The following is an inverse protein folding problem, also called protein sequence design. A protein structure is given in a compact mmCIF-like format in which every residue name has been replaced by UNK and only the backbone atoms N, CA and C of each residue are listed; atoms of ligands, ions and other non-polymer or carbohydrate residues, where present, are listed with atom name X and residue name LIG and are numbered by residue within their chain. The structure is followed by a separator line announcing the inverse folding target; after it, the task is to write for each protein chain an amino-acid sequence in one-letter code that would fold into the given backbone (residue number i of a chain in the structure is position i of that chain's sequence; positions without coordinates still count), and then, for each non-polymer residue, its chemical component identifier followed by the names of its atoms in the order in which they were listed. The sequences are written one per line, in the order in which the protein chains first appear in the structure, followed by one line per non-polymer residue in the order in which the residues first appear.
data_IF_397919708601
#
_entry.id   IF_397919708601
#
_cell.length_a   1.000
_cell.length_b   1.000
_cell.length_c   1.000
_cell.angle_alpha   90.00
_cell.angle_beta   90.00
_cell.angle_gamma   90.00
#
_symmetry.space_group_name_H-M   'P 1'
#
loop_
_entity.id
_entity.type
_entity.pdbx_description
1 polymer ?
#
# COMPACT_ATOMS: atom_id res chain seq x y z
N UNK A 1 0.01 9.30 7.65
CA UNK A 1 1.23 9.07 8.25
C UNK A 1 1.99 10.33 7.83
N UNK A 2 2.36 10.24 6.59
CA UNK A 2 3.46 11.20 5.82
C UNK A 2 2.47 12.40 5.78
N UNK A 3 1.77 13.10 5.59
CA UNK A 3 0.21 13.87 5.34
C UNK A 3 -0.04 14.10 7.08
N UNK A 4 -0.15 13.43 7.72
CA UNK A 4 0.13 14.22 9.11
C UNK A 4 1.25 14.72 9.71
N UNK A 5 2.12 14.26 9.42
CA UNK A 5 3.36 14.87 9.86
C UNK A 5 4.11 16.07 8.76
N UNK A 6 3.65 16.23 8.08
CA UNK A 6 3.25 17.30 7.12
C UNK A 6 2.36 18.32 7.30
N UNK A 7 1.12 18.63 7.79
CA UNK A 7 0.48 19.66 8.61
C UNK A 7 1.35 19.80 9.64
N UNK A 8 2.55 19.44 10.44
CA UNK A 8 3.01 19.98 11.77
C UNK A 8 4.11 20.86 10.88
N UNK A 9 4.48 20.43 9.35
CA UNK A 9 5.92 20.66 9.02
C UNK A 9 5.80 22.00 8.25
N UNK A 10 4.33 22.27 7.57
CA UNK A 10 3.31 23.36 7.37
C UNK A 10 3.43 24.17 8.10
N UNK A 11 3.07 24.53 9.11
CA UNK A 11 2.86 25.46 10.52
C UNK A 11 4.43 25.77 10.43
N UNK A 12 5.46 25.14 10.35
CA UNK A 12 6.72 25.74 11.14
C UNK A 12 7.46 25.53 9.22
N UNK A 13 6.86 26.97 8.87
CA UNK A 13 7.68 27.90 7.53
C UNK A 13 9.19 27.73 7.17
N UNK A 14 9.91 26.47 7.29
CA UNK A 14 11.11 26.20 7.02
C UNK A 14 11.21 25.06 5.46
N UNK A 15 11.24 25.42 4.47
CA UNK A 15 11.35 24.49 3.36
C UNK A 15 12.72 23.41 3.82
N UNK A 16 12.46 22.38 3.99
CA UNK A 16 12.98 21.06 4.53
C UNK A 16 13.94 20.50 3.05
N UNK A 17 15.05 21.03 3.22
CA UNK A 17 15.71 20.69 2.01
C UNK A 17 15.55 19.29 1.84
N UNK A 18 15.00 18.92 0.60
CA UNK A 18 14.73 17.10 0.45
C UNK A 18 13.52 16.35 0.71
N UNK A 19 12.55 17.75 1.55
CA UNK A 19 11.40 17.09 1.33
C UNK A 19 10.31 17.61 0.30
N UNK A 20 9.60 17.12 -0.66
CA UNK A 20 8.61 17.58 -1.53
C UNK A 20 7.32 17.38 -1.41
N UNK A 21 6.05 18.27 -1.47
CA UNK A 21 5.04 17.30 -1.15
C UNK A 21 3.90 18.09 -2.15
N UNK A 22 3.27 17.36 -3.15
CA UNK A 22 2.08 18.23 -4.30
C UNK A 22 1.06 17.20 -3.94
N UNK A 23 -0.10 18.39 -3.84
CA UNK A 23 -1.80 17.84 -3.59
C UNK A 23 -2.28 18.61 -4.74
N UNK A 24 -2.77 16.81 -5.26
CA UNK A 24 -3.55 17.19 -6.30
C UNK A 24 -5.18 17.01 -5.99
N UNK A 25 -6.18 17.63 -6.07
CA UNK A 25 -7.67 17.80 -5.55
C UNK A 25 -8.66 18.16 -6.92
N UNK A 26 -9.15 16.33 -6.62
CA UNK A 26 -10.39 16.50 -7.74
C UNK A 26 -11.55 16.82 -6.81
N UNK A 27 -11.79 17.54 -7.13
CA UNK A 27 -13.37 18.38 -6.56
C UNK A 27 -14.55 17.63 -6.40
N UNK A 28 -14.59 17.67 -8.25
CA UNK A 28 -15.68 16.72 -8.83
C UNK A 28 -15.99 15.23 -7.78
N UNK A 29 -15.17 14.69 -8.09
CA UNK A 29 -14.94 13.28 -7.43
C UNK A 29 -14.77 13.15 -6.02
N UNK A 30 -14.69 14.35 -5.29
CA UNK A 30 -14.13 13.97 -3.68
C UNK A 30 -13.16 13.20 -3.50
N UNK A 31 -12.08 13.15 -4.87
CA UNK A 31 -10.49 12.54 -4.30
C UNK A 31 -9.46 13.64 -3.92
N UNK A 32 -8.90 13.54 -3.52
CA UNK A 32 -7.47 14.12 -3.37
C UNK A 32 -6.88 12.86 -2.71
N UNK A 33 -5.37 13.43 -3.82
CA UNK A 33 -4.20 12.87 -4.07
C UNK A 33 -2.83 13.31 -3.10
N UNK A 34 -2.50 12.83 -2.32
CA UNK A 34 -1.19 13.82 -1.49
C UNK A 34 0.02 13.19 -1.46
N UNK A 35 0.87 13.79 -2.43
CA UNK A 35 2.27 12.42 -2.71
C UNK A 35 3.60 13.15 -1.87
N UNK A 36 4.12 12.80 -0.93
CA UNK A 36 5.25 13.26 -0.26
C UNK A 36 6.28 12.51 -0.88
N UNK A 37 7.55 13.35 -1.46
CA UNK A 37 8.64 12.83 -1.94
C UNK A 37 9.77 12.76 -0.56
N UNK A 38 10.58 11.85 0.01
CA UNK A 38 11.77 12.04 0.99
C UNK A 38 12.97 11.77 0.09
N UNK A 39 13.76 12.85 -0.32
CA UNK A 39 15.25 12.54 -1.42
C UNK A 39 16.44 12.98 -0.74
N UNK A 40 16.38 13.13 0.67
CA UNK A 40 17.95 13.41 1.43
C UNK A 40 17.81 12.39 2.36
N UNK A 41 18.70 12.48 3.22
CA UNK A 41 18.89 11.69 4.37
C UNK A 41 18.15 12.49 5.72
N UNK A 42 18.52 13.76 5.49
CA UNK A 42 18.01 14.80 6.27
C UNK A 42 16.32 14.75 6.39
N UNK A 43 15.51 14.91 5.50
CA UNK A 43 14.56 14.67 5.48
C UNK A 43 13.76 13.43 5.77
N UNK A 44 14.56 12.74 5.55
CA UNK A 44 14.21 10.90 6.17
C UNK A 44 14.37 11.14 7.55
N UNK A 45 15.53 11.86 8.26
CA UNK A 45 15.24 11.43 10.26
C UNK A 45 14.48 12.38 10.37
N UNK A 46 14.39 13.49 10.11
CA UNK A 46 13.20 14.33 10.30
C UNK A 46 11.69 13.81 10.11
N UNK A 47 11.37 12.97 8.67
CA UNK A 47 10.10 12.72 8.67
C UNK A 47 9.67 11.10 9.71
N UNK A 48 10.98 10.65 10.08
CA UNK A 48 11.02 9.28 10.61
C UNK A 48 11.11 8.07 9.67
N UNK A 49 11.20 8.10 8.07
CA UNK A 49 10.92 7.85 7.32
C UNK A 49 11.90 7.73 6.43
N UNK A 50 12.58 6.45 5.62
CA UNK A 50 13.46 6.21 4.58
C UNK A 50 12.89 6.99 3.34
N UNK A 51 13.82 7.28 2.54
CA UNK A 51 13.78 7.72 1.60
C UNK A 51 13.02 7.21 0.45
N UNK A 52 12.11 7.85 -0.39
CA UNK A 52 11.03 7.59 -1.37
C UNK A 52 10.05 8.39 -1.46
N UNK A 53 8.90 7.60 -2.26
CA UNK A 53 7.72 8.12 -2.38
C UNK A 53 6.55 7.61 -1.32
N UNK A 54 5.93 8.14 -1.03
CA UNK A 54 4.45 7.84 -0.27
C UNK A 54 3.66 9.11 -0.61
N UNK A 55 2.35 8.21 -1.19
CA UNK A 55 1.11 9.07 -1.72
C UNK A 55 0.26 8.41 -0.80
N UNK A 56 -0.58 9.33 -0.25
CA UNK A 56 -1.62 8.88 0.24
C UNK A 56 -3.21 9.54 -0.76
N UNK A 57 -3.87 8.90 -1.59
CA UNK A 57 -5.50 8.71 -1.99
C UNK A 57 -6.34 8.78 -1.11
N UNK A 58 -7.04 10.30 -0.98
CA UNK A 58 -8.22 10.06 -0.25
C UNK A 58 -9.58 10.18 -0.54
N UNK A 59 -9.94 9.11 0.06
CA UNK A 59 -11.58 9.21 -0.98
C UNK A 59 -13.11 9.23 -0.36
N UNK A 60 -13.56 10.00 0.64
CA UNK A 60 -14.37 9.94 1.48
C UNK A 60 -15.26 9.26 1.63
N UNK A 61 -16.09 8.93 0.11
CA UNK A 61 -17.02 7.96 -0.06
C UNK A 61 -16.50 6.61 -0.09
N UNK A 62 -15.55 6.48 -0.08
CA UNK A 62 -14.61 5.04 -0.61
C UNK A 62 -15.69 3.78 0.45
N UNK A 63 -16.31 4.39 1.65
CA UNK A 63 -17.34 2.80 2.40
C UNK A 63 -18.22 3.08 1.79
N UNK A 64 -19.28 3.22 0.82
CA UNK A 64 -20.14 3.91 -0.10
C UNK A 64 -20.30 2.57 -0.92
N UNK A 65 -21.26 2.24 -1.34
CA UNK A 65 -21.69 1.25 -2.47
C UNK A 65 -22.15 1.78 -3.30
N UNK A 66 -20.98 2.86 -4.34
CA UNK A 66 -21.11 3.40 -5.28
C UNK A 66 -19.95 2.96 -6.15
N UNK A 67 -20.34 2.18 -7.18
CA UNK A 67 -19.53 1.45 -8.18
C UNK A 67 -18.61 2.35 -9.41
N UNK A 68 -19.67 3.70 -9.74
CA UNK A 68 -18.96 4.42 -10.53
C UNK A 68 -17.57 5.30 -9.57
N UNK A 69 -18.08 5.84 -8.43
CA UNK A 69 -17.11 6.18 -7.64
C UNK A 69 -15.58 5.21 -7.17
N UNK A 70 -15.72 3.98 -6.95
CA UNK A 70 -14.57 3.25 -6.89
C UNK A 70 -14.10 2.60 -8.15
N UNK A 71 -14.69 3.06 -9.20
CA UNK A 71 -14.03 2.69 -10.49
C UNK A 71 -13.31 4.01 -10.96
N UNK A 72 -14.00 5.58 -10.44
CA UNK A 72 -12.56 6.29 -11.25
C UNK A 72 -11.35 6.27 -9.68
N UNK A 73 -11.80 5.95 -8.58
CA UNK A 73 -10.47 5.59 -7.70
C UNK A 73 -9.84 4.19 -8.09
N UNK A 74 -9.88 3.54 -8.80
CA UNK A 74 -9.45 2.48 -9.55
C UNK A 74 -8.66 3.30 -10.64
N UNK A 75 -9.30 3.78 -11.39
CA UNK A 75 -8.23 4.61 -12.30
C UNK A 75 -7.37 5.29 -11.74
N UNK A 76 -7.57 6.37 -10.89
CA UNK A 76 -6.52 7.07 -10.33
C UNK A 76 -5.39 6.13 -9.75
N UNK A 77 -5.71 5.33 -9.12
CA UNK A 77 -4.75 4.40 -8.46
C UNK A 77 -4.32 3.04 -9.61
N UNK A 78 -4.67 3.37 -10.61
CA UNK A 78 -3.55 2.73 -11.87
C UNK A 78 -2.81 3.75 -12.32
N UNK A 79 -2.98 4.81 -12.67
CA UNK A 79 -2.28 5.89 -13.52
C UNK A 79 -0.89 5.91 -11.72
N UNK A 80 -0.90 6.23 -10.83
CA UNK A 80 -0.23 6.20 -9.95
C UNK A 80 0.97 4.69 -10.19
N UNK A 81 0.21 3.53 -10.52
CA UNK A 81 0.95 2.30 -10.32
C UNK A 81 1.57 2.31 -11.66
N UNK A 82 1.68 2.75 -12.90
CA UNK A 82 1.76 2.85 -13.89
C UNK A 82 3.07 4.23 -14.01
N UNK A 83 3.21 4.76 -12.88
CA UNK A 83 3.98 5.81 -12.38
C UNK A 83 5.16 5.28 -11.52
N UNK A 84 4.80 4.52 -11.04
CA UNK A 84 5.81 3.72 -9.97
C UNK A 84 5.99 2.54 -10.60
N UNK A 85 5.85 1.94 -11.53
CA UNK A 85 6.30 0.82 -11.93
C UNK A 85 6.03 1.16 -13.77
N UNK A 86 7.16 1.74 -14.18
CA UNK A 86 7.57 1.81 -15.65
C UNK A 86 7.52 0.55 -16.02
N UNK A 87 6.79 0.28 -16.96
CA UNK A 87 6.64 -0.82 -18.09
C UNK A 87 7.84 -0.63 -19.67
N UNK A 88 8.71 -1.49 -19.59
CA UNK A 88 9.63 -1.63 -20.45
C UNK A 88 9.38 -3.40 -21.22
N UNK A 89 9.27 -2.46 -22.31
CA UNK A 89 8.86 -3.59 -24.09
C UNK A 89 10.63 -4.13 -23.72
N UNK A 90 10.33 -5.22 -23.57
CA UNK A 90 11.39 -6.12 -23.47
C UNK A 90 11.79 -6.66 -24.96
N UNK A 91 11.35 -6.32 -25.67
CA UNK A 91 11.19 -6.73 -27.30
C UNK A 91 12.11 -6.22 -27.82
N UNK A 92 12.93 -5.26 -27.49
CA UNK A 92 14.24 -4.58 -28.67
C UNK A 92 15.40 -5.15 -28.34
N UNK A 93 15.53 -5.82 -27.96
CA UNK A 93 16.91 -6.64 -27.29
C UNK A 93 17.08 -7.89 -27.58
N UNK A 94 15.48 -8.60 -28.32
CA UNK A 94 16.19 -9.92 -28.86
C UNK A 94 16.17 -9.85 -30.48
N UNK A 95 15.82 -9.07 -30.84
CA UNK A 95 16.34 -8.79 -32.53
C UNK A 95 17.75 -8.81 -32.70
N UNK A 96 18.72 -8.41 -31.92
CA UNK A 96 20.19 -7.95 -32.12
C UNK A 96 20.94 -9.89 -32.02
N UNK A 97 20.41 -10.19 -31.14
CA UNK A 97 21.02 -11.50 -30.50
C UNK A 97 20.60 -12.66 -31.24
N UNK A 98 19.73 -13.04 -32.25
CA UNK A 98 19.13 -13.91 -32.91
C UNK A 98 19.65 -13.86 -34.12
N UNK A 99 19.88 -12.38 -34.76
CA UNK A 99 21.15 -12.84 -36.43
C UNK A 99 22.38 -13.36 -35.97
N UNK A 100 23.19 -12.97 -34.70
CA UNK A 100 24.11 -13.81 -34.47
C UNK A 100 24.64 -15.38 -34.20
N UNK A 101 23.03 -15.85 -34.08
CA UNK A 101 23.38 -17.07 -33.64
C UNK A 101 22.61 -18.46 -34.40
N UNK A 102 22.10 -17.60 -36.09
CA UNK A 102 21.98 -18.92 -37.27
C UNK A 102 23.24 -19.62 -37.39
N UNK A 103 23.96 -19.61 -37.09
CA UNK A 103 25.55 -20.32 -37.35
C UNK A 103 26.07 -21.55 -36.25
N UNK A 104 25.37 -22.29 -35.53
CA UNK A 104 25.91 -23.30 -34.83
C UNK A 104 24.44 -24.00 -34.19
N UNK A 105 24.49 -25.13 -35.18
CA UNK A 105 24.23 -27.08 -34.46
C UNK A 105 22.41 -27.19 -34.20
N UNK A 106 22.30 -28.04 -35.47
CA UNK A 106 21.64 -29.19 -35.42
C UNK A 106 22.21 -30.19 -33.88
N UNK A 107 21.57 -29.46 -32.78
CA UNK A 107 21.58 -31.00 -31.92
C UNK A 107 20.66 -30.81 -30.77
N UNK A 108 19.29 -31.42 -30.28
CA UNK A 108 18.78 -31.84 -29.11
C UNK A 108 17.92 -30.33 -29.10
N UNK A 109 16.54 -30.92 -28.79
CA UNK A 109 15.22 -30.25 -27.86
C UNK A 109 16.18 -29.77 -26.71
N UNK A 110 16.88 -28.75 -26.36
CA UNK A 110 16.94 -28.39 -25.15
C UNK A 110 15.76 -27.28 -25.29
N UNK A 111 15.16 -27.04 -24.11
CA UNK A 111 14.01 -26.30 -24.05
C UNK A 111 14.45 -24.91 -23.95
N UNK A 112 14.14 -23.67 -24.79
CA UNK A 112 14.20 -22.82 -25.05
C UNK A 112 13.23 -22.03 -24.07
N UNK A 113 14.18 -21.81 -22.77
CA UNK A 113 13.37 -21.10 -21.61
C UNK A 113 13.08 -19.92 -22.68
N UNK A 114 11.40 -19.95 -23.22
CA UNK A 114 11.21 -18.00 -23.57
C UNK A 114 11.79 -17.14 -22.51
N UNK A 115 12.57 -15.89 -22.56
CA UNK A 115 12.22 -15.55 -21.71
C UNK A 115 11.07 -14.72 -21.86
N UNK A 116 10.14 -14.36 -20.55
CA UNK A 116 9.23 -14.01 -20.31
C UNK A 116 8.89 -12.31 -20.76
N UNK A 117 8.47 -12.31 -21.69
CA UNK A 117 7.96 -11.11 -22.39
C UNK A 117 7.37 -10.14 -21.24
N UNK A 118 7.98 -8.60 -21.48
CA UNK A 118 7.20 -7.79 -20.73
C UNK A 118 7.93 -7.74 -19.23
N UNK A 119 7.25 -6.83 -18.36
CA UNK A 119 7.77 -6.23 -16.73
C UNK A 119 7.02 -7.53 -16.37
N UNK A 120 7.48 -8.17 -15.57
CA UNK A 120 7.12 -9.33 -14.84
C UNK A 120 6.70 -8.66 -13.55
N UNK A 121 5.53 -8.85 -12.85
CA UNK A 121 4.66 -8.40 -11.65
C UNK A 121 4.63 -9.44 -10.53
N UNK A 122 4.85 -9.66 -9.45
CA UNK A 122 4.29 -10.39 -8.74
C UNK A 122 3.72 -9.69 -7.64
N UNK A 123 2.08 -10.01 -6.92
CA UNK A 123 1.41 -9.18 -5.81
C UNK A 123 1.56 -10.12 -5.25
N UNK A 124 1.93 -9.60 -3.72
CA UNK A 124 1.79 -10.75 -2.53
C UNK A 124 0.50 -10.03 -1.88
N UNK A 125 -0.90 -10.76 -1.56
CA UNK A 125 -2.08 -10.33 -1.07
C UNK A 125 -1.37 -10.84 0.65
N UNK A 126 -1.25 -9.90 1.68
CA UNK A 126 -1.10 -10.25 2.95
C UNK A 126 -2.27 -10.20 3.73
N UNK A 127 -2.52 -10.54 5.09
CA UNK A 127 -3.44 -10.75 6.13
C UNK A 127 -3.97 -12.08 5.74
N UNK A 128 -4.71 -12.15 7.03
CA UNK A 128 -5.81 -13.44 7.32
C UNK A 128 -7.11 -13.57 6.76
N UNK A 129 -6.89 -14.47 5.66
CA UNK A 129 -8.44 -14.46 4.96
C UNK A 129 -9.67 -15.34 5.71
N UNK A 130 -9.17 -15.74 7.08
CA UNK A 130 -10.36 -15.87 7.79
C UNK A 130 -10.67 -14.86 9.08
N UNK A 131 -9.83 -13.74 9.00
CA UNK A 131 -10.24 -12.57 9.58
C UNK A 131 -10.50 -11.79 8.54
N UNK A 132 -11.63 -10.93 8.82
CA UNK A 132 -12.17 -10.27 8.09
C UNK A 132 -11.55 -8.91 7.71
N UNK A 133 -11.38 -8.35 8.67
CA UNK A 133 -10.82 -6.68 8.57
C UNK A 133 -9.40 -7.22 8.10
N UNK A 134 -8.30 -8.14 8.50
CA UNK A 134 -6.88 -8.72 7.83
C UNK A 134 -7.05 -9.50 6.38
N UNK A 135 -8.29 -9.71 5.97
CA UNK A 135 -8.24 -10.09 4.65
C UNK A 135 -8.49 -9.33 3.07
N UNK A 136 -7.92 -8.20 3.22
CA UNK A 136 -7.94 -7.21 2.04
C UNK A 136 -6.90 -7.78 1.33
N UNK A 137 -5.46 -8.16 1.61
CA UNK A 137 -4.56 -8.89 0.52
C UNK A 137 -5.38 -9.83 0.11
N UNK A 138 -5.45 -10.84 0.58
CA UNK A 138 -5.73 -12.11 -0.06
C UNK A 138 -7.62 -12.14 -0.30
N UNK A 139 -8.17 -11.17 -0.98
CA UNK A 139 -9.28 -10.86 -1.77
C UNK A 139 -8.42 -9.84 -2.68
N UNK A 140 -7.92 -9.09 -2.70
CA UNK A 140 -7.09 -8.55 -3.64
C UNK A 140 -6.27 -9.34 -4.65
N UNK A 141 -5.96 -10.42 -4.19
CA UNK A 141 -5.17 -11.38 -4.69
C UNK A 141 -5.63 -12.47 -5.59
N UNK A 142 -6.93 -12.83 -5.36
CA UNK A 142 -8.40 -13.45 -5.72
C UNK A 142 -8.74 -13.15 -7.10
N UNK A 143 -9.01 -11.65 -7.04
CA UNK A 143 -9.63 -10.73 -7.67
C UNK A 143 -8.77 -10.49 -9.33
N UNK A 144 -7.25 -10.92 -9.12
CA UNK A 144 -6.46 -10.25 -10.27
C UNK A 144 -6.77 -11.41 -11.52
N UNK A 145 -6.24 -10.38 -12.69
CA UNK A 145 -6.28 -11.41 -13.57
C UNK A 145 -4.75 -11.55 -13.67
N UNK A 146 -4.42 -13.19 -13.56
CA UNK A 146 -3.23 -13.90 -13.66
C UNK A 146 -2.81 -14.06 -15.22
N UNK A 147 -1.48 -13.72 -15.91
CA UNK A 147 -1.54 -13.56 -16.79
C UNK A 147 -0.15 -13.89 -17.02
N UNK A 148 0.81 -14.37 -16.50
CA UNK A 148 2.10 -14.62 -16.32
C UNK A 148 2.21 -15.87 -17.10
N UNK A 149 1.13 -17.26 -16.71
CA UNK A 149 1.17 -18.29 -16.91
C UNK A 149 1.06 -18.66 -18.79
N UNK A 150 0.23 -17.74 -19.08
CA UNK A 150 -0.51 -17.54 -20.64
C UNK A 150 0.63 -16.74 -21.18
N UNK A 151 1.21 -15.90 -21.01
CA UNK A 151 2.08 -15.02 -21.86
C UNK A 151 3.32 -16.13 -21.98
N UNK A 152 4.03 -16.84 -20.28
CA UNK A 152 5.07 -17.65 -20.93
C UNK A 152 5.11 -19.00 -21.65
N UNK A 153 3.60 -19.51 -21.99
CA UNK A 153 3.72 -20.54 -22.59
C UNK A 153 2.39 -19.87 -24.29
N UNK A 154 2.42 -19.11 -24.67
CA UNK A 154 1.89 -18.49 -25.58
C UNK A 154 2.33 -17.12 -26.05
N UNK A 155 2.97 -16.69 -25.02
CA UNK A 155 3.57 -15.16 -25.67
C UNK A 155 2.54 -14.17 -25.08
N UNK A 156 2.92 -13.07 -25.72
CA UNK A 156 2.03 -11.80 -25.52
C UNK A 156 0.83 -11.67 -26.36
N UNK A 157 1.34 -12.08 -27.27
CA UNK A 157 0.05 -11.81 -28.46
C UNK A 157 -1.06 -12.92 -28.32
N UNK A 158 -0.94 -14.05 -27.42
CA UNK A 158 -2.15 -14.58 -26.65
C UNK A 158 -3.32 -13.92 -26.33
N UNK A 159 -3.41 -12.07 -26.08
CA UNK A 159 -3.99 -11.23 -25.79
C UNK A 159 -4.03 -10.48 -26.93
N UNK A 160 -5.31 -9.50 -26.92
CA UNK A 160 -5.59 -8.78 -28.14
C UNK A 160 -4.76 -7.43 -28.10
N UNK A 161 -4.50 -7.07 -26.73
CA UNK A 161 -3.86 -5.77 -26.06
C UNK A 161 -2.19 -6.47 -25.64
N UNK A 162 -1.19 -6.67 -27.05
CA UNK A 162 -0.05 -6.63 -26.44
C UNK A 162 0.80 -6.14 -25.42
N UNK A 163 -0.05 -4.99 -24.64
CA UNK A 163 0.68 -3.97 -23.76
C UNK A 163 0.63 -4.88 -22.22
N UNK A 164 -0.27 -5.89 -22.15
CA UNK A 164 -0.40 -6.80 -20.95
C UNK A 164 0.52 -7.73 -20.43
N UNK A 165 0.60 -6.98 -18.90
CA UNK A 165 2.21 -7.56 -18.50
C UNK A 165 1.89 -9.15 -18.14
N UNK A 166 3.30 -9.66 -17.84
CA UNK A 166 2.85 -10.58 -16.52
C UNK A 166 2.87 -11.04 -15.37
N UNK A 167 1.78 -10.70 -15.32
CA UNK A 167 1.39 -10.66 -13.73
C UNK A 167 0.80 -12.23 -12.62
N UNK A 168 1.49 -12.24 -11.77
CA UNK A 168 1.18 -13.05 -11.00
C UNK A 168 1.15 -12.74 -9.17
N UNK A 169 -0.09 -13.94 -8.53
CA UNK A 169 -0.17 -13.37 -7.11
C UNK A 169 -0.11 -14.36 -6.32
N UNK A 170 0.20 -14.25 -4.80
CA UNK A 170 0.87 -15.48 -4.22
C UNK A 170 0.11 -14.60 -2.87
N UNK A 171 -0.73 -15.57 -1.69
CA UNK A 171 -1.46 -14.97 -0.89
C UNK A 171 -0.15 -15.98 0.19
N UNK A 172 0.77 -15.61 1.13
CA UNK A 172 1.65 -16.14 2.09
C UNK A 172 0.73 -16.92 3.20
N UNK A 173 -0.32 -16.04 3.58
CA UNK A 173 -1.20 -15.98 4.89
C UNK A 173 -0.05 -15.66 6.21
N UNK A 174 -0.37 -15.72 7.17
CA UNK A 174 0.37 -15.77 8.31
C UNK A 174 0.66 -16.69 8.91
N UNK A 175 1.59 -15.90 9.74
CA UNK A 175 2.95 -17.50 10.73
C UNK A 175 1.92 -18.24 11.82
N UNK A 176 0.86 -17.46 12.02
CA UNK A 176 0.24 -18.57 13.18
C UNK A 176 -0.60 -19.64 11.89
N UNK A 177 -0.66 -19.72 10.46
CA UNK A 177 -0.99 -20.91 9.53
C UNK A 177 0.19 -21.60 9.29
N UNK A 178 0.95 -21.01 8.72
CA UNK A 178 2.30 -21.22 7.97
C UNK A 178 3.16 -22.06 9.12
N UNK A 179 3.61 -21.18 10.10
CA UNK A 179 5.09 -21.53 10.91
C UNK A 179 6.34 -20.79 10.34
N UNK A 180 5.87 -20.01 9.09
CA UNK A 180 6.73 -19.48 8.22
C UNK A 180 6.39 -17.61 8.28
N UNK A 181 7.17 -16.63 8.20
CA UNK A 181 7.43 -15.38 8.06
C UNK A 181 7.35 -15.40 6.50
N UNK A 182 6.27 -14.59 6.38
CA UNK A 182 5.45 -13.95 4.93
C UNK A 182 6.42 -13.21 4.29
N UNK A 183 7.85 -12.55 4.63
CA UNK A 183 9.02 -12.54 4.24
C UNK A 183 9.52 -13.49 3.51
N UNK A 184 9.68 -14.69 4.23
CA UNK A 184 10.70 -15.46 4.05
C UNK A 184 9.89 -16.49 3.11
N UNK A 185 8.39 -16.97 2.87
CA UNK A 185 8.04 -17.90 1.77
C UNK A 185 7.91 -16.25 0.50
N UNK A 186 7.88 -15.09 0.75
CA UNK A 186 7.45 -14.20 -0.56
C UNK A 186 9.06 -14.46 -1.10
N UNK A 187 10.42 -14.14 -0.37
CA UNK A 187 11.66 -14.59 -1.10
C UNK A 187 11.72 -15.97 -1.59
N UNK A 188 11.56 -16.98 -1.07
CA UNK A 188 11.25 -17.97 -1.52
C UNK A 188 10.92 -18.18 -2.84
N UNK A 189 9.93 -17.25 -3.22
CA UNK A 189 9.17 -17.06 -4.59
C UNK A 189 9.79 -16.42 -5.56
N UNK A 190 10.33 -14.87 -5.24
CA UNK A 190 10.84 -13.96 -5.68
C UNK A 190 12.60 -15.28 -6.08
N UNK A 191 12.87 -16.10 -5.62
CA UNK A 191 13.78 -16.28 -6.07
C UNK A 191 13.75 -17.17 -6.90
N UNK A 192 12.47 -17.68 -7.44
CA UNK A 192 12.14 -18.91 -8.31
C UNK A 192 11.56 -17.95 -9.66
N UNK A 193 10.54 -17.73 -9.50
CA UNK A 193 9.65 -16.45 -10.77
C UNK A 193 10.78 -15.39 -10.86
N UNK A 194 11.44 -14.74 -10.43
CA UNK A 194 12.32 -13.91 -10.77
C UNK A 194 11.60 -12.49 -11.17
N UNK A 195 10.46 -11.64 -10.64
CA UNK A 195 9.61 -10.70 -11.15
C UNK A 195 10.78 -9.73 -10.59
N UNK A 196 10.56 -8.84 -12.00
CA UNK A 196 10.75 -7.32 -11.78
C UNK A 196 10.58 -6.56 -10.84
N UNK A 197 9.14 -6.41 -10.39
CA UNK A 197 8.94 -5.92 -9.27
C UNK A 197 7.66 -6.70 -8.66
N UNK A 198 7.71 -6.34 -7.06
CA UNK A 198 7.23 -6.62 -6.28
C UNK A 198 6.03 -6.05 -5.69
N UNK A 199 4.34 -6.36 -5.88
CA UNK A 199 3.23 -5.18 -5.59
C UNK A 199 2.69 -6.24 -4.02
N UNK A 200 2.71 -5.42 -2.99
CA UNK A 200 2.85 -6.07 -1.22
C UNK A 200 0.87 -4.89 -1.06
N UNK A 201 0.00 -5.95 -1.04
CA UNK A 201 -1.41 -5.57 -0.07
C UNK A 201 -1.42 -5.86 1.20
N UNK A 202 -1.48 -5.18 1.99
CA UNK A 202 -2.12 -5.76 2.98
C UNK A 202 -2.90 -4.48 3.94
N UNK A 203 -3.63 -4.95 5.41
CA UNK A 203 -4.28 -4.21 6.00
C UNK A 203 -4.14 -3.49 6.78
N UNK A 204 -4.38 -2.18 6.84
CA UNK A 204 -3.66 -1.08 7.78
C UNK A 204 -4.29 -1.26 9.33
N UNK A 205 -3.79 -0.48 10.10
CA UNK A 205 -4.34 0.05 11.46
C UNK A 205 -4.41 1.59 11.38
N UNK A 206 -5.52 2.12 11.53
CA UNK A 206 -5.81 3.88 11.50
C UNK A 206 -5.51 4.33 12.82
N UNK A 207 -4.54 5.58 12.36
CA UNK A 207 -4.03 6.51 13.01
C UNK A 207 -5.34 7.60 13.38
N UNK A 208 -6.21 7.32 12.36
CA UNK A 208 -7.50 8.13 13.09
C UNK A 208 -8.67 7.63 12.47
N UNK A 209 -9.79 8.08 13.14
CA UNK A 209 -11.00 7.36 12.89
C UNK A 209 -10.99 7.90 11.51
N UNK A 210 -10.99 8.87 10.89
CA UNK A 210 -11.50 9.89 9.95
C UNK A 210 -10.86 9.14 8.31
N UNK A 211 -9.70 8.40 9.01
CA UNK A 211 -9.26 7.56 7.98
C UNK A 211 -9.35 6.07 7.58
N UNK A 212 -9.76 5.87 8.16
CA UNK A 212 -10.83 4.17 9.00
C UNK A 212 -11.45 3.97 7.55
N UNK A 213 -11.45 2.93 6.37
CA UNK A 213 -11.90 2.70 5.42
C UNK A 213 -11.95 3.67 4.34
N UNK A 214 -11.21 5.23 4.67
CA UNK A 214 -11.53 5.93 3.24
C UNK A 214 -10.23 6.56 2.87
N UNK A 215 -9.20 6.02 2.99
CA UNK A 215 -7.77 6.06 2.38
C UNK A 215 -7.11 5.73 1.68
N UNK A 216 -6.27 5.58 0.85
CA UNK A 216 -5.35 4.48 0.26
C UNK A 216 -3.58 4.63 0.45
N UNK A 217 -2.88 3.98 0.95
CA UNK A 217 -1.57 4.75 1.16
C UNK A 217 -0.70 3.44 0.11
N UNK A 218 -0.08 4.07 -0.28
CA UNK A 218 0.97 3.91 -1.62
C UNK A 218 2.41 3.84 -1.30
N UNK A 219 2.97 2.90 -1.27
CA UNK A 219 4.62 3.66 -1.00
C UNK A 219 5.57 2.80 -2.03
N UNK A 220 6.48 3.34 -2.48
CA UNK A 220 7.42 2.23 -3.15
C UNK A 220 9.46 2.14 -2.03
N UNK A 221 8.97 2.58 -0.76
CA UNK A 221 9.81 1.77 0.49
C UNK A 221 9.20 0.57 0.91
N UNK A 222 8.47 0.16 0.37
CA UNK A 222 7.74 -1.29 1.31
C UNK A 222 7.19 -1.19 2.71
N UNK A 223 7.20 -2.11 3.13
CA UNK A 223 6.40 -2.48 4.41
C UNK A 223 6.76 -3.29 5.34
N UNK A 224 6.17 -3.08 6.85
CA UNK A 224 6.36 -3.41 7.89
C UNK A 224 5.52 -4.30 8.41
N UNK A 225 4.96 -5.43 8.45
CA UNK A 225 3.74 -5.90 8.24
C UNK A 225 3.72 -6.29 9.88
N UNK A 226 2.24 -6.05 9.79
CA UNK A 226 1.91 -5.86 11.45
C UNK A 226 2.44 -4.93 12.31
N UNK A 227 3.23 -3.68 12.29
CA UNK A 227 4.31 -2.79 12.80
C UNK A 227 2.53 -1.94 13.38
N UNK A 228 1.31 -1.82 12.90
CA UNK A 228 0.25 -1.44 13.26
C UNK A 228 0.15 -1.82 14.24
N UNK A 229 -0.03 -2.73 14.75
CA UNK A 229 -0.65 -3.82 15.94
C UNK A 229 0.28 -4.13 16.80
N UNK A 230 1.39 -3.67 16.81
CA UNK A 230 2.28 -3.79 17.69
C UNK A 230 3.32 -5.46 17.68
N UNK A 231 3.02 -5.96 16.32
CA UNK A 231 3.87 -7.05 15.66
C UNK A 231 4.88 -6.71 15.01
N UNK A 232 5.81 -6.92 15.73
CA UNK A 232 7.57 -6.46 14.72
C UNK A 232 8.03 -7.73 13.78
N UNK A 233 7.57 -7.69 12.08
CA UNK A 233 7.54 -8.78 11.37
C UNK A 233 9.03 -8.37 10.84
N UNK A 234 9.48 -9.32 9.82
CA UNK A 234 10.03 -9.49 8.77
C UNK A 234 9.85 -8.22 8.32
N UNK A 235 10.54 -6.91 7.55
CA UNK A 235 10.46 -5.94 6.41
C UNK A 235 10.32 -6.78 5.19
N UNK A 236 9.71 -6.39 4.73
CA UNK A 236 9.27 -6.90 2.59
C UNK A 236 9.91 -5.54 2.02
N UNK A 237 10.90 -5.31 2.04
CA UNK A 237 11.44 -3.88 1.26
C UNK A 237 12.46 -4.48 0.03
N UNK A 238 12.46 -3.08 -0.38
CA UNK A 238 14.15 -3.39 -1.55
C UNK A 238 15.64 -4.35 -1.15
N UNK A 239 15.41 -3.73 0.49
CA UNK A 239 16.55 -4.83 0.30
C UNK A 239 17.05 -5.71 1.00
N UNK A 240 15.40 -6.22 1.26
CA UNK A 240 14.98 -7.93 2.04
C UNK A 240 14.72 -8.59 0.67
N UNK A 241 14.02 -7.95 -0.30
CA UNK A 241 13.57 -8.91 -1.81
C UNK A 241 14.91 -8.78 -2.59
N UNK A 242 15.43 -7.86 -3.02
CA UNK A 242 16.44 -7.76 -3.70
C UNK A 242 15.86 -6.93 -5.51
N UNK A 243 14.42 -6.90 -4.96
CA UNK A 243 13.64 -5.97 -6.09
C UNK A 243 12.75 -5.04 -5.73
N UNK A 244 12.53 -4.15 -6.41
CA UNK A 244 11.79 -2.84 -6.03
C UNK A 244 10.35 -3.41 -5.54
N UNK A 245 10.15 -2.65 -4.45
CA UNK A 245 8.52 -3.14 -3.69
C UNK A 245 8.05 -1.72 -3.52
N UNK A 246 6.52 -2.32 -3.65
CA UNK A 246 5.23 -1.07 -4.16
C UNK A 246 4.55 -1.75 -3.26
N UNK A 247 3.96 -0.71 -2.09
CA UNK A 247 3.25 -1.24 -1.06
C UNK A 247 1.98 -0.58 -0.76
N UNK A 248 0.70 -1.37 -1.20
CA UNK A 248 -0.59 -0.95 -1.16
C UNK A 248 -1.24 -0.87 0.22
N UNK A 249 -1.83 -0.20 1.41
CA UNK A 249 -2.49 -0.70 2.59
C UNK A 249 -3.51 0.56 2.57
N UNK A 250 -4.99 -0.07 3.03
CA UNK A 250 -5.85 0.49 3.31
C UNK A 250 -6.51 0.36 5.07
N UNK A 251 -6.28 1.33 6.10
CA UNK A 251 -6.52 1.20 6.90
C UNK A 251 -8.21 0.43 7.31
N UNK A 252 -8.08 -0.59 8.02
CA UNK A 252 -9.47 -1.96 8.53
C UNK A 252 -9.77 -1.56 9.35
N UNK A 253 -9.25 -1.00 10.77
CA UNK A 253 -8.91 -1.41 12.03
C UNK A 253 -8.35 0.03 12.53
N UNK A 254 -9.15 0.48 13.78
CA UNK A 254 -8.60 1.52 14.73
C UNK A 254 -8.07 0.76 15.80
N UNK A 255 -7.16 1.25 16.59
CA UNK A 255 -7.55 1.14 18.09
C UNK A 255 -7.96 2.02 19.33
N UNK A 256 -8.95 1.18 20.48
CA UNK A 256 -9.49 2.19 20.90
C UNK A 256 -9.02 2.88 21.40
N UNK A 257 -7.64 2.77 21.78
CA UNK A 257 -7.30 4.50 22.39
C UNK A 257 -7.41 5.46 21.49
N UNK A 258 -6.68 5.05 20.25
CA UNK A 258 -7.44 6.62 18.91
C UNK A 258 -8.52 6.78 18.92
N UNK A 259 -9.91 6.16 19.08
CA UNK A 259 -10.52 6.43 19.22
C UNK A 259 -10.90 7.43 20.39
N UNK A 260 -10.76 7.19 21.42
CA UNK A 260 -10.74 7.96 22.51
C UNK A 260 -9.88 9.66 22.56
N UNK A 261 -8.31 9.18 22.11
CA UNK A 261 -7.95 10.07 21.92
C UNK A 261 -8.93 11.28 20.99
N UNK A 262 -9.26 10.69 19.66
CA UNK A 262 -9.93 11.70 18.61
C UNK A 262 -10.72 12.16 19.58
N UNK A 263 -11.59 11.56 20.24
CA UNK A 263 -12.80 12.14 20.91
C UNK A 263 -12.76 13.16 21.95
N UNK A 264 -11.59 12.94 23.09
CA UNK A 264 -11.07 13.56 23.36
C UNK A 264 -10.69 15.03 23.19
N UNK A 265 -10.04 15.26 21.93
CA UNK A 265 -9.18 16.34 20.71
C UNK A 265 -10.59 17.08 20.90
N UNK A 266 -11.38 16.25 20.05
CA UNK A 266 -12.74 17.07 19.33
C UNK A 266 -13.47 18.26 20.45
N UNK A 267 -13.77 16.98 21.83
CA UNK A 267 -14.40 17.67 22.78
C UNK A 267 -13.45 19.02 23.65
N UNK A 268 -12.11 19.02 23.77
CA UNK A 268 -11.37 19.67 24.32
C UNK A 268 -11.73 21.04 22.58
N UNK A 269 -11.48 20.86 21.42
CA UNK A 269 -11.30 21.98 20.92
C UNK A 269 -12.59 22.68 20.99
N UNK A 270 -13.64 22.13 20.90
CA UNK A 270 -15.18 22.38 21.31
C UNK A 270 -15.48 23.58 22.47
N UNK A 271 -15.23 22.62 23.98
CA UNK A 271 -15.64 23.54 25.35
C UNK A 271 -14.29 24.73 25.00
N UNK A 272 -13.57 24.85 24.17
CA UNK A 272 -11.92 26.14 23.70
C UNK A 272 -12.80 27.03 23.20
N UNK A 273 -14.01 27.11 22.65
CA UNK A 273 -15.16 28.33 21.94
C UNK A 273 -15.31 29.17 23.54
N UNK A 274 -15.38 28.16 25.06
CA UNK A 274 -15.77 29.18 25.74
C UNK A 274 -14.32 30.11 26.68
N UNK A 275 -14.52 31.04 26.58
CA UNK A 275 -12.89 31.72 27.41
C UNK A 275 -12.42 31.45 28.59
N UNK A 276 -13.20 31.03 29.46
CA UNK A 276 -12.78 29.82 30.47
C UNK A 276 -12.32 29.04 30.64
N UNK A 277 -12.21 28.04 29.09
CA UNK A 277 -11.77 26.63 29.42
C UNK A 277 -10.56 26.70 27.88
N UNK A 278 -9.90 28.28 27.22
CA UNK A 278 -8.78 28.35 26.21
C UNK A 278 -7.84 27.91 27.17
N UNK A 279 -7.39 27.83 28.68
CA UNK A 279 -5.91 26.61 29.13
C UNK A 279 -6.11 25.71 29.18
N UNK A 280 -7.62 24.54 28.73
CA UNK A 280 -7.44 23.45 28.99
C UNK A 280 -6.68 23.17 27.22
N UNK A 281 -7.45 23.48 26.43
CA UNK A 281 -6.74 23.34 24.84
C UNK A 281 -5.19 23.76 24.67
N UNK A 282 -4.99 24.86 25.26
CA UNK A 282 -3.46 25.38 25.62
C UNK A 282 -2.58 24.05 26.03
N UNK A 283 -3.22 23.91 27.20
CA UNK A 283 -2.55 22.95 27.66
C UNK A 283 -2.18 21.67 27.43
N UNK A 284 -3.39 21.11 26.71
CA UNK A 284 -3.67 19.47 25.30
C UNK A 284 -1.93 19.96 24.11
N UNK A 285 -2.52 21.04 23.46
CA UNK A 285 -1.71 21.37 22.86
C UNK A 285 0.06 21.39 22.70
N UNK A 286 0.03 21.59 24.23
CA UNK A 286 1.70 21.60 24.52
C UNK A 286 2.73 20.06 24.66
N UNK A 287 1.28 18.70 25.03
CA UNK A 287 1.58 17.70 25.12
C UNK A 287 2.25 17.42 23.69
N UNK A 288 3.35 16.10 23.77
CA UNK A 288 3.33 15.15 22.58
C UNK A 288 2.71 14.26 22.30
N UNK A 289 2.85 13.75 21.04
CA UNK A 289 2.07 12.47 20.55
C UNK A 289 2.40 11.34 21.83
N UNK A 290 3.47 11.42 21.97
CA UNK A 290 4.13 10.25 23.19
C UNK A 290 3.45 10.29 24.84
N UNK A 291 3.12 11.83 25.22
CA UNK A 291 2.19 11.89 26.27
C UNK A 291 0.86 12.08 26.08
N UNK A 292 0.10 12.27 24.80
CA UNK A 292 -1.26 11.85 25.03
C UNK A 292 -1.24 10.25 24.49
N UNK A 293 -0.28 9.80 24.00
CA UNK A 293 -1.15 8.49 23.70
C UNK A 293 -0.47 7.62 25.55
N UNK A 294 0.10 7.63 25.73
CA UNK A 294 0.62 7.33 27.35
C UNK A 294 -1.05 7.97 28.60
N UNK A 295 -1.30 9.28 28.18
CA UNK A 295 -2.39 9.76 28.67
C UNK A 295 -3.51 8.97 28.69
N UNK A 296 -3.88 8.75 26.76
CA UNK A 296 -4.94 7.52 27.15
C UNK A 296 -4.98 6.30 27.53
N UNK A 297 -3.74 6.17 27.62
CA UNK A 297 -3.92 4.62 27.72
C UNK A 297 -3.71 3.91 29.13
N UNK A 298 -3.15 5.14 30.00
CA UNK A 298 -3.65 5.26 31.65
C UNK A 298 -5.06 5.65 32.15
N UNK A 299 -6.20 6.44 31.37
CA UNK A 299 -7.26 6.67 31.30
C UNK A 299 -8.17 5.36 31.08
N UNK A 300 -7.61 4.63 29.96
CA UNK A 300 -8.36 3.11 29.73
C UNK A 300 -7.82 2.03 30.65
N UNK A 301 -9.41 1.62 30.52
CA UNK A 301 -8.39 0.02 31.28
C UNK A 301 -8.23 -0.99 30.20
N UNK A 302 -7.35 -1.74 31.13
CA UNK A 302 -6.21 -2.37 30.66
C UNK A 302 -7.02 -3.13 29.33
N UNK A 303 -7.72 -3.84 29.83
CA UNK A 303 -9.20 -4.47 28.46
C UNK A 303 -9.15 -3.60 27.14
N UNK A 304 -9.10 -2.86 27.13
CA UNK A 304 -9.21 -1.73 26.22
C UNK A 304 -8.39 -1.32 25.40
N UNK A 305 -6.69 -1.15 26.03
CA UNK A 305 -5.54 -0.58 25.74
C UNK A 305 -5.33 -1.87 24.35
N UNK A 306 -5.85 -3.01 24.38
CA UNK A 306 -5.19 -3.90 23.22
C UNK A 306 -7.12 -4.20 22.15
N UNK A 307 -7.70 -3.44 22.13
CA UNK A 307 -8.81 -3.89 21.32
C UNK A 307 -8.76 -3.22 19.88
N UNK A 308 -9.15 -3.81 19.29
CA UNK A 308 -9.33 -2.85 17.84
C UNK A 308 -10.34 -2.41 17.06
N UNK A 309 -10.84 -1.87 16.56
CA UNK A 309 -12.83 -1.56 16.60
C UNK A 309 -12.38 -1.41 14.64
N UNK A 310 -13.73 -2.06 14.31
CA UNK A 310 -13.73 -2.30 13.10
C UNK A 310 -15.22 -1.64 12.47
N UNK A 311 -14.92 -0.94 11.26
CA UNK A 311 -17.16 -0.64 11.24
C UNK A 311 -17.61 -1.63 10.97
N UNK A 312 -18.78 -1.65 11.24
CA UNK A 312 -20.07 -2.72 11.33
C UNK A 312 -20.31 -3.37 10.06
N UNK A 313 -20.23 -3.06 9.05
CA UNK A 313 -20.03 -3.45 7.94
C UNK A 313 -18.71 -3.90 6.95
N UNK A 314 -17.62 -4.32 7.78
CA UNK A 314 -16.65 -4.38 7.41
C UNK A 314 -16.15 -5.59 6.23
N UNK A 315 -17.23 -6.39 6.22
CA UNK A 315 -17.53 -7.58 5.27
C UNK A 315 -17.82 -7.16 3.76
N UNK A 316 -18.69 -6.37 3.61
CA UNK A 316 -18.94 -5.40 2.55
C UNK A 316 -17.73 -4.47 2.24
N UNK A 317 -17.29 -3.96 3.21
CA UNK A 317 -16.23 -2.93 2.98
C UNK A 317 -14.69 -3.31 2.45
N UNK A 318 -14.60 -4.34 3.21
CA UNK A 318 -13.65 -5.15 2.45
C UNK A 318 -13.27 -5.86 1.02
N UNK A 319 -14.88 -6.37 0.47
CA UNK A 319 -14.89 -6.58 -0.97
C UNK A 319 -14.99 -5.75 -1.32
N UNK A 320 -15.62 -4.53 -1.58
CA UNK A 320 -15.35 -3.54 -2.55
C UNK A 320 -14.22 -2.92 -2.40
N UNK A 321 -13.19 -2.57 -1.21
CA UNK A 321 -11.98 -2.23 -1.13
C UNK A 321 -10.90 -2.69 -2.09
N UNK A 322 -11.09 -4.84 -1.98
CA UNK A 322 -10.24 -5.53 -2.36
C UNK A 322 -10.56 -5.34 -4.17
N UNK A 323 -11.66 -5.14 -4.51
CA UNK A 323 -11.93 -5.02 -6.02
C UNK A 323 -11.65 -3.58 -6.36
N UNK A 324 -11.62 -2.55 -5.74
CA UNK A 324 -11.13 -1.69 -6.21
C UNK A 324 -9.62 -1.50 -6.38
N UNK A 325 -8.91 -2.33 -5.38
CA UNK A 325 -7.23 -2.15 -5.41
C UNK A 325 -6.96 -3.53 -6.64
N UNK A 326 -7.76 -4.36 -7.13
CA UNK A 326 -7.51 -5.27 -7.91
C UNK A 326 -7.85 -4.68 -9.31
N UNK A 327 -8.85 -4.14 -9.27
CA UNK A 327 -9.33 -3.38 -10.65
C UNK A 327 -8.05 -2.66 -10.86
N UNK A 328 -7.83 -1.75 -10.17
CA UNK A 328 -6.42 -0.85 -10.83
C UNK A 328 -5.32 -1.27 -11.05
N UNK A 329 -5.03 -2.49 -10.14
CA UNK A 329 -3.92 -3.41 -11.00
C UNK A 329 -4.11 -4.09 -11.82
N UNK A 330 -5.47 -4.68 -12.41
CA UNK A 330 -5.62 -5.37 -13.66
C UNK A 330 -5.79 -3.80 -14.69
N UNK A 331 -6.01 -2.93 -14.36
CA UNK A 331 -6.39 -1.49 -15.27
C UNK A 331 -4.72 -0.87 -15.81
N UNK A 332 -4.00 -0.85 -14.51
CA UNK A 332 -2.41 -0.81 -15.12
C UNK A 332 -1.77 -1.60 -16.00
N UNK A 333 -2.06 -2.92 -16.00
CA UNK A 333 -0.92 -4.17 -16.01
C UNK A 333 -1.42 -5.15 -17.12
N UNK A 334 -2.55 -5.00 -17.08
CA UNK A 334 -3.52 -6.24 -17.89
C UNK A 334 -4.39 -5.98 -19.16
N UNK A 335 -4.90 -4.66 -18.98
CA UNK A 335 -4.62 -3.41 -20.13
C UNK A 335 -6.42 -2.97 -19.96
#
# INVERSE_FOLDING_TARGET
LAVEENERITKAQEETKGISVTEEDYGEEQIRITTVRITTENGAKQMGKPKGTYITLEAAEMIEDDEDYHREISKRLAEILKELIPVCDKQKNYKESTENQKKVSRKGFAEAKHELEGTSILVAGLGNRLVTPDALGPQVADNLYITRHIIKEFGRRAYENEQVQPVSAIVPGVMAQTGMESQEIIAGIIREVKPDYLIVVDALAARSVRRLGRTIQITDTGIYPGSGVGNHRYSITKETTGIPVIAIGIPTVVEAATIVYDSMSALIDELAHAESLQPLKTSWNRLTEAEHRNLVRELLSPQLNHMFVTPKDIDAEIKRMSYTISEAINLAFCG
#
